data_IF_058712503685
#
_entry.id   IF_058712503685
#
_cell.length_a   1.000
_cell.length_b   1.000
_cell.length_c   1.000
_cell.angle_alpha   90.00
_cell.angle_beta   90.00
_cell.angle_gamma   90.00
#
_symmetry.space_group_name_H-M   'P 1'
#
loop_
_entity.id
_entity.type
_entity.pdbx_description
1 polymer ?
#
# COMPACT_ATOMS: atom_id res chain seq x y z
N UNK A 1 46.23 -16.27 71.97
CA UNK A 1 46.48 -16.34 70.96
C UNK A 1 45.09 -16.13 69.64
N UNK A 2 44.45 -15.48 69.42
CA UNK A 2 43.03 -14.88 69.59
C UNK A 2 42.64 -16.55 68.22
N UNK A 3 41.07 -16.38 69.08
CA UNK A 3 40.02 -16.63 68.43
C UNK A 3 39.76 -16.22 66.80
N UNK A 4 39.32 -16.88 65.83
CA UNK A 4 38.98 -16.05 64.44
C UNK A 4 37.89 -15.49 64.38
N UNK A 5 37.55 -14.34 64.33
CA UNK A 5 36.07 -13.92 64.15
C UNK A 5 35.80 -13.90 62.61
N UNK A 6 34.54 -14.41 62.77
CA UNK A 6 34.02 -14.75 61.32
C UNK A 6 33.02 -13.46 61.50
N UNK A 7 32.63 -12.24 60.51
CA UNK A 7 31.97 -11.69 60.06
C UNK A 7 30.47 -11.69 60.06
N UNK A 8 29.51 -11.30 61.06
CA UNK A 8 28.07 -12.00 60.77
C UNK A 8 27.71 -11.63 59.26
N UNK A 9 27.33 -12.72 58.97
CA UNK A 9 26.18 -12.62 57.61
C UNK A 9 25.47 -11.98 57.59
N UNK A 10 25.08 -10.83 57.34
CA UNK A 10 24.05 -9.89 57.42
C UNK A 10 22.52 -10.33 57.02
N UNK A 11 21.73 -10.86 57.97
CA UNK A 11 20.68 -11.12 57.44
C UNK A 11 19.73 -10.64 56.63
N UNK A 12 19.78 -10.97 55.34
CA UNK A 12 18.50 -10.64 54.56
C UNK A 12 17.12 -10.89 55.20
N UNK A 13 16.72 -9.71 55.41
CA UNK A 13 15.11 -9.73 55.73
C UNK A 13 14.48 -9.74 55.02
N UNK A 14 13.42 -10.76 54.89
CA UNK A 14 12.59 -10.94 53.70
C UNK A 14 11.60 -9.35 54.07
N UNK A 15 11.29 -8.73 52.87
CA UNK A 15 10.40 -7.33 53.18
C UNK A 15 9.39 -7.85 52.96
N UNK A 16 8.66 -8.49 54.31
CA UNK A 16 7.34 -7.87 54.30
C UNK A 16 6.28 -7.12 53.80
N UNK A 17 5.93 -7.53 52.46
CA UNK A 17 4.76 -6.33 51.55
C UNK A 17 3.81 -5.79 51.84
N UNK A 18 3.41 -5.29 52.88
CA UNK A 18 2.10 -4.49 53.17
C UNK A 18 1.02 -4.63 52.61
N UNK A 19 -0.28 -4.71 53.03
CA UNK A 19 -1.16 -5.05 51.49
C UNK A 19 -1.59 -4.24 51.16
N UNK A 20 -1.18 -2.14 51.03
CA UNK A 20 -0.92 -1.08 50.67
C UNK A 20 -0.25 -1.02 49.26
N UNK A 21 1.38 -1.99 49.78
CA UNK A 21 2.05 -2.31 48.47
C UNK A 21 1.94 -3.10 47.32
N UNK A 22 0.83 -3.84 47.96
CA UNK A 22 0.65 -5.15 46.34
C UNK A 22 -0.38 -4.38 46.01
N UNK A 23 -1.41 -3.53 46.47
CA UNK A 23 -2.79 -2.60 45.76
C UNK A 23 -1.61 -1.72 44.84
N UNK A 24 -0.91 -1.02 45.43
CA UNK A 24 -0.12 0.17 44.24
C UNK A 24 0.34 -0.84 43.36
N UNK A 25 1.53 -1.80 43.60
CA UNK A 25 2.04 -2.87 42.71
C UNK A 25 0.93 -3.30 41.35
N UNK A 26 -0.38 -3.64 41.82
CA UNK A 26 -1.34 -4.34 41.22
C UNK A 26 -2.23 -3.29 40.22
N UNK A 27 -1.98 -2.13 40.94
CA UNK A 27 -2.81 -0.76 39.79
C UNK A 27 -1.76 0.08 39.13
N UNK A 28 -0.33 -0.40 39.76
CA UNK A 28 0.68 0.00 38.37
C UNK A 28 0.82 -1.24 37.24
N UNK A 29 0.87 -1.73 37.65
CA UNK A 29 0.76 -2.94 36.59
C UNK A 29 -0.79 -2.55 35.35
N UNK A 30 -1.91 -2.79 36.22
CA UNK A 30 -3.41 -2.49 35.67
C UNK A 30 -3.22 -1.15 34.97
N UNK A 31 -2.83 -0.22 35.04
CA UNK A 31 -1.95 1.39 34.35
C UNK A 31 -1.57 0.92 33.20
N UNK A 32 -0.32 0.19 32.91
CA UNK A 32 0.53 -0.03 32.11
C UNK A 32 -0.11 -0.83 31.33
N UNK A 33 -1.12 -1.76 31.74
CA UNK A 33 -1.60 -2.96 30.84
C UNK A 33 -2.89 -1.96 30.18
N UNK A 34 -3.72 -1.26 30.63
CA UNK A 34 -4.66 -0.24 29.81
C UNK A 34 -4.14 0.74 29.01
N UNK A 35 -2.42 1.21 29.57
CA UNK A 35 -1.90 2.21 28.15
C UNK A 35 -1.65 1.71 27.19
N UNK A 36 -1.10 0.41 27.08
CA UNK A 36 -0.36 -0.78 26.00
C UNK A 36 -1.78 -1.09 25.16
N UNK A 37 -2.78 -1.56 26.06
CA UNK A 37 -4.10 -2.22 24.82
C UNK A 37 -4.81 -0.80 24.52
N UNK A 38 -4.44 0.11 24.81
CA UNK A 38 -5.12 1.49 24.22
C UNK A 38 -4.43 1.63 23.00
N UNK A 39 -2.92 2.20 23.49
CA UNK A 39 -1.46 2.11 22.64
C UNK A 39 -1.46 1.23 21.37
N UNK A 40 -2.23 -0.23 21.16
CA UNK A 40 -2.14 -1.21 20.24
C UNK A 40 -3.29 -0.96 19.32
N UNK A 41 -4.18 -0.99 20.49
CA UNK A 41 -5.62 -1.03 19.99
C UNK A 41 -6.19 0.17 18.53
N UNK A 42 -5.34 1.42 19.27
CA UNK A 42 -5.47 2.23 18.26
C UNK A 42 -4.64 2.31 16.83
N UNK A 43 -3.48 1.83 17.22
CA UNK A 43 -2.41 1.66 16.53
C UNK A 43 -2.79 0.57 15.29
N UNK A 44 -3.60 -0.15 16.02
CA UNK A 44 -3.28 -1.54 14.44
C UNK A 44 -4.86 -2.06 14.03
N UNK A 45 -5.60 -2.15 13.02
CA UNK A 45 -7.03 -2.92 12.67
C UNK A 45 -6.58 -4.29 12.28
N UNK A 46 -6.91 -5.02 12.88
CA UNK A 46 -7.35 -6.59 12.11
C UNK A 46 -8.37 -6.55 10.85
N UNK A 47 -8.24 -6.81 9.73
CA UNK A 47 -9.13 -6.81 9.08
C UNK A 47 -9.23 -8.12 7.75
N UNK A 48 -10.62 -8.55 7.80
CA UNK A 48 -10.94 -9.96 7.01
C UNK A 48 -10.46 -9.46 5.63
N UNK A 49 -10.64 -10.28 4.47
CA UNK A 49 -10.64 -9.91 3.25
C UNK A 49 -11.95 -10.94 2.86
N UNK A 50 -12.37 -10.40 2.52
CA UNK A 50 -13.99 -10.65 1.57
C UNK A 50 -13.75 -10.59 0.32
N UNK A 51 -13.61 -11.46 -0.74
CA UNK A 51 -13.60 -11.75 -1.98
C UNK A 51 -12.35 -11.45 -3.10
N UNK A 52 -12.41 -11.85 -4.12
CA UNK A 52 -11.26 -11.63 -5.30
C UNK A 52 -10.79 -10.17 -6.01
N UNK A 53 -11.24 -9.17 -5.57
CA UNK A 53 -10.73 -7.93 -5.94
C UNK A 53 -9.49 -7.48 -5.89
N UNK A 54 -8.43 -8.00 -5.20
CA UNK A 54 -7.11 -7.62 -5.06
C UNK A 54 -6.44 -8.94 -5.58
N UNK A 55 -6.81 -10.29 -5.60
CA UNK A 55 -6.18 -11.12 -6.97
C UNK A 55 -5.47 -10.60 -7.59
N UNK A 56 -3.96 -11.12 -8.07
CA UNK A 56 -3.16 -11.98 -7.11
C UNK A 56 -2.17 -11.78 -5.60
N UNK A 57 -2.88 -10.29 -5.24
CA UNK A 57 -1.76 -9.56 -3.95
C UNK A 57 -2.48 -10.08 -2.90
N UNK A 58 -3.78 -10.34 -2.87
CA UNK A 58 -4.35 -10.74 -1.32
C UNK A 58 -5.54 -11.78 -2.45
N UNK A 59 -5.56 -12.93 -1.15
CA UNK A 59 -6.59 -14.15 -1.70
C UNK A 59 -7.81 -13.79 -0.60
N UNK A 60 -8.64 -14.59 -1.38
CA UNK A 60 -10.06 -14.48 -0.57
C UNK A 60 -9.88 -15.00 0.77
N UNK A 61 -10.09 -14.92 2.28
CA UNK A 61 -10.38 -15.32 3.39
C UNK A 61 -9.06 -14.60 4.32
N UNK A 62 -7.99 -13.79 3.67
CA UNK A 62 -6.90 -13.60 4.22
C UNK A 62 -7.07 -12.67 5.50
N UNK A 63 -6.12 -12.62 6.35
CA UNK A 63 -5.91 -11.90 7.35
C UNK A 63 -5.19 -11.10 7.22
N UNK A 64 -5.64 -9.43 7.59
CA UNK A 64 -4.34 -8.47 7.23
C UNK A 64 -4.32 -7.67 8.70
N UNK A 65 -3.37 -6.92 8.63
CA UNK A 65 -3.01 -6.13 10.13
C UNK A 65 -2.75 -4.80 9.13
N UNK A 66 -3.92 -3.65 9.63
CA UNK A 66 -3.59 -2.05 8.47
C UNK A 66 -3.20 -1.58 10.12
N UNK A 67 -2.24 -0.36 9.54
CA UNK A 67 -1.66 0.86 10.35
C UNK A 67 -2.52 1.93 9.73
N UNK A 68 -3.08 2.56 10.85
CA UNK A 68 -4.26 3.47 11.18
C UNK A 68 -3.12 4.37 11.43
N UNK A 69 -1.93 4.98 11.41
CA UNK A 69 -1.05 5.81 12.35
C UNK A 69 -0.35 6.63 10.68
N UNK A 70 -0.41 5.35 9.91
CA UNK A 70 0.95 5.63 8.88
C UNK A 70 0.59 6.95 7.70
N UNK A 71 -1.03 7.13 7.93
CA UNK A 71 -1.60 8.27 6.73
C UNK A 71 -1.54 9.68 7.46
N UNK A 72 -1.21 9.35 9.03
CA UNK A 72 -1.33 10.65 9.40
C UNK A 72 0.17 11.56 9.75
N UNK A 73 1.06 10.94 9.33
CA UNK A 73 2.59 11.10 9.46
C UNK A 73 3.01 10.94 8.38
N UNK A 74 2.35 10.55 7.33
CA UNK A 74 2.96 10.59 5.54
C UNK A 74 1.90 10.75 4.63
N UNK A 75 1.95 11.74 3.48
CA UNK A 75 0.82 11.31 2.51
C UNK A 75 0.75 10.13 1.83
N UNK A 76 -0.21 9.76 1.15
CA UNK A 76 -0.17 8.60 0.25
C UNK A 76 0.45 8.33 -0.94
N UNK A 77 0.92 7.61 -0.85
CA UNK A 77 1.93 7.28 -2.25
C UNK A 77 1.05 5.98 -3.35
N UNK A 78 1.90 6.08 -4.25
CA UNK A 78 1.49 5.45 -5.58
C UNK A 78 2.03 3.80 -5.06
N UNK A 79 1.09 2.94 -5.39
CA UNK A 79 1.53 1.60 -5.13
C UNK A 79 0.54 0.92 -3.78
N UNK A 80 -0.09 2.37 -2.84
CA UNK A 80 0.02 1.96 -1.71
C UNK A 80 -1.53 1.38 -1.49
N UNK A 81 -1.63 -0.62 -0.57
CA UNK A 81 -3.02 -0.63 -0.49
C UNK A 81 -3.52 0.10 0.57
N UNK A 82 -4.98 0.28 0.38
CA UNK A 82 -5.51 1.24 1.34
C UNK A 82 -6.78 0.75 1.46
N UNK A 83 -7.59 0.50 2.81
CA UNK A 83 -8.72 0.28 3.07
C UNK A 83 -9.67 2.20 3.01
N UNK A 84 -10.59 1.54 2.02
CA UNK A 84 -11.60 2.59 1.92
C UNK A 84 -12.77 2.93 2.16
N UNK A 85 -13.78 3.63 2.94
CA UNK A 85 -15.64 3.44 2.86
C UNK A 85 -15.82 3.87 1.35
N UNK A 86 -16.55 3.75 0.80
CA UNK A 86 -16.80 4.06 -0.85
C UNK A 86 -17.78 4.97 0.09
N UNK A 87 -17.94 6.07 -0.86
CA UNK A 87 -18.97 7.22 -0.43
C UNK A 87 -20.41 6.71 -1.09
N UNK A 88 -20.94 5.51 -1.69
CA UNK A 88 -21.83 5.26 -1.80
C UNK A 88 -22.40 4.11 -1.21
N UNK A 89 -21.92 3.43 -0.15
CA UNK A 89 -22.20 2.62 0.62
C UNK A 89 -21.10 2.48 2.07
N UNK A 90 -21.26 2.92 2.58
CA UNK A 90 -20.14 2.72 4.17
C UNK A 90 -20.43 1.32 5.31
N UNK A 91 -21.47 0.23 4.52
CA UNK A 91 -21.22 -0.76 5.65
C UNK A 91 -20.41 -1.64 5.09
N UNK A 92 -19.64 -0.89 4.14
CA UNK A 92 -18.49 -2.53 3.90
C UNK A 92 -17.18 -1.56 3.34
N UNK A 93 -16.26 -2.00 4.60
CA UNK A 93 -14.40 -1.29 4.04
C UNK A 93 -14.10 -2.15 2.35
N UNK A 94 -13.50 -1.52 2.04
CA UNK A 94 -13.22 -1.93 0.26
C UNK A 94 -11.29 -1.73 0.41
N UNK A 95 -10.88 -2.81 0.00
CA UNK A 95 -9.64 -2.74 -0.01
C UNK A 95 -8.98 -2.55 -1.42
N UNK A 96 -8.58 -1.58 -1.62
CA UNK A 96 -7.66 -0.69 -2.79
C UNK A 96 -6.31 -1.11 -3.16
N UNK A 97 -5.60 -0.76 -4.44
CA UNK A 97 -4.36 0.06 -4.63
C UNK A 97 -4.89 1.56 -5.00
N UNK A 98 -3.37 1.86 -4.74
CA UNK A 98 -3.63 3.27 -5.14
C UNK A 98 -2.86 3.79 -6.37
N UNK A 99 -3.37 3.60 -7.97
CA UNK A 99 -2.93 3.88 -8.83
C UNK A 99 -2.44 5.51 -9.92
N UNK A 100 -3.16 6.06 -9.10
CA UNK A 100 -2.80 7.50 -9.59
C UNK A 100 -2.59 8.59 -8.29
N UNK A 101 -2.35 9.32 -8.06
CA UNK A 101 -1.91 10.63 -6.73
C UNK A 101 -2.99 11.64 -7.61
N UNK A 102 -3.15 12.89 -6.55
CA UNK A 102 -3.52 14.35 -7.28
C UNK A 102 -2.95 15.15 -8.12
N UNK A 103 -3.37 15.46 -8.96
CA UNK A 103 -3.18 16.32 -10.04
C UNK A 103 -2.29 15.26 -11.12
N UNK A 104 -2.31 14.07 -11.32
CA UNK A 104 -1.86 13.08 -12.43
C UNK A 104 -3.08 12.71 -13.18
N UNK A 105 -2.44 13.02 -14.49
CA UNK A 105 -3.64 12.39 -15.63
C UNK A 105 -3.54 10.50 -15.96
N UNK A 106 -4.61 10.11 -15.41
CA UNK A 106 -4.87 8.71 -15.59
C UNK A 106 -5.57 7.96 -16.90
N UNK A 107 -4.85 7.55 -17.75
CA UNK A 107 -5.28 6.84 -19.50
C UNK A 107 -4.79 5.47 -18.87
N UNK A 108 -5.61 4.90 -19.22
CA UNK A 108 -6.13 3.41 -19.45
C UNK A 108 -6.41 2.86 -21.19
N UNK A 109 -5.64 2.19 -21.66
CA UNK A 109 -5.37 2.04 -23.04
C UNK A 109 -5.52 0.37 -23.48
N UNK A 110 -5.99 -0.26 -24.19
CA UNK A 110 -5.66 -1.37 -24.79
C UNK A 110 -5.13 -2.05 -23.27
N UNK A 111 -6.15 -2.15 -22.28
CA UNK A 111 -5.68 -2.65 -21.18
C UNK A 111 -4.13 -2.25 -20.27
N UNK A 112 -3.59 -0.71 -20.69
CA UNK A 112 -2.61 -0.91 -20.40
C UNK A 112 -2.52 1.08 -19.38
N UNK A 113 -2.15 0.76 -18.24
CA UNK A 113 -1.89 1.65 -17.29
C UNK A 113 -1.33 3.02 -17.62
N UNK A 114 -1.30 4.44 -17.85
CA UNK A 114 -0.34 5.82 -18.23
C UNK A 114 -0.52 6.69 -17.10
N UNK A 115 0.12 7.02 -16.53
CA UNK A 115 0.19 8.35 -15.52
C UNK A 115 1.41 9.27 -16.34
N UNK A 116 0.30 10.15 -16.82
CA UNK A 116 0.40 11.79 -17.65
C UNK A 116 1.27 11.05 -18.78
N UNK A 117 0.84 10.22 -19.26
CA UNK A 117 1.42 9.47 -21.00
C UNK A 117 2.44 8.82 -20.46
N UNK A 118 3.20 8.14 -19.47
CA UNK A 118 3.88 7.42 -19.31
C UNK A 118 3.85 5.88 -19.04
N UNK A 119 3.41 4.84 -19.09
CA UNK A 119 3.25 3.84 -19.00
C UNK A 119 3.41 3.38 -17.57
N UNK A 120 2.49 3.06 -16.56
CA UNK A 120 3.00 2.13 -15.59
C UNK A 120 3.22 1.15 -15.68
N UNK A 121 4.01 0.55 -14.38
CA UNK A 121 4.56 -0.84 -14.53
C UNK A 121 4.01 -1.17 -13.15
N UNK A 122 3.80 -2.04 -13.31
CA UNK A 122 2.90 -3.04 -12.57
C UNK A 122 2.75 -4.39 -12.28
N UNK A 123 4.38 -4.58 -11.34
CA UNK A 123 4.95 -6.13 -11.52
C UNK A 123 3.48 -7.31 -10.46
N UNK A 124 2.77 -6.08 -9.93
CA UNK A 124 1.62 -7.12 -9.18
C UNK A 124 0.61 -7.45 -10.27
N UNK A 125 0.91 -7.74 -11.58
CA UNK A 125 -0.32 -8.24 -12.16
C UNK A 125 0.47 -9.36 -12.98
N UNK A 126 0.32 -10.76 -12.81
CA UNK A 126 1.10 -11.95 -13.16
C UNK A 126 0.16 -11.78 -14.47
N UNK A 127 -0.88 -11.74 -14.92
CA UNK A 127 -1.36 -12.12 -16.20
C UNK A 127 -2.29 -10.47 -16.09
N UNK A 128 -2.60 -10.41 -17.55
CA UNK A 128 -3.44 -9.22 -18.27
C UNK A 128 -4.67 -9.74 -17.70
N UNK A 129 -5.26 -9.15 -16.69
CA UNK A 129 -6.82 -9.69 -16.34
C UNK A 129 -7.36 -8.05 -17.11
N UNK A 130 -7.70 -7.85 -18.31
CA UNK A 130 -8.52 -6.78 -18.33
C UNK A 130 -9.55 -6.71 -18.92
N UNK A 131 -10.74 -5.85 -17.46
CA UNK A 131 -12.11 -5.58 -17.89
C UNK A 131 -12.21 -4.21 -18.23
N UNK A 132 -12.63 -4.15 -19.08
CA UNK A 132 -12.69 -2.57 -19.99
C UNK A 132 -11.00 -2.08 -20.28
N UNK A 133 -10.87 -2.33 -21.75
CA UNK A 133 -9.51 -1.69 -21.95
C UNK A 133 -9.59 -0.58 -22.28
N UNK A 134 -9.90 0.46 -21.97
CA UNK A 134 -10.22 1.91 -22.42
C UNK A 134 -10.97 2.62 -21.13
N UNK A 135 -10.64 4.18 -20.25
CA UNK A 135 -11.08 4.55 -19.92
C UNK A 135 -9.87 6.15 -19.76
N UNK A 136 -10.56 7.05 -19.49
CA UNK A 136 -12.02 7.36 -19.76
C UNK A 136 -12.26 6.82 -21.44
N UNK A 137 -13.80 6.55 -21.48
CA UNK A 137 -14.22 5.97 -22.84
C UNK A 137 -13.94 6.78 -23.77
N UNK A 138 -14.16 8.34 -23.26
CA UNK A 138 -14.24 9.46 -24.50
C UNK A 138 -12.83 10.12 -24.23
N UNK A 139 -12.03 9.95 -24.01
CA UNK A 139 -10.49 10.62 -23.58
C UNK A 139 -9.45 10.28 -24.88
N UNK A 140 -10.06 10.25 -26.13
CA UNK A 140 -9.14 10.93 -27.12
C UNK A 140 -9.67 11.44 -28.48
N UNK A 141 -9.89 12.55 -28.64
CA UNK A 141 -9.48 12.55 -30.34
C UNK A 141 -8.31 12.36 -30.77
N UNK A 142 -8.19 11.48 -32.03
CA UNK A 142 -7.66 10.36 -32.41
C UNK A 142 -5.83 11.04 -31.84
N UNK A 143 -4.94 10.30 -31.76
CA UNK A 143 -3.53 10.53 -31.44
C UNK A 143 -3.18 11.43 -32.27
N UNK A 144 -2.00 12.51 -32.31
CA UNK A 144 -2.10 13.31 -33.30
C UNK A 144 -1.21 12.93 -34.99
N UNK A 145 -0.71 11.36 -34.49
CA UNK A 145 -0.80 10.76 -35.66
C UNK A 145 -1.91 10.56 -36.54
N UNK A 146 -2.40 10.53 -35.63
CA UNK A 146 -4.11 10.00 -37.02
C UNK A 146 -4.61 11.20 -36.89
N UNK A 147 -4.64 12.20 -36.22
CA UNK A 147 -4.67 13.41 -36.74
C UNK A 147 -4.10 14.19 -37.92
N UNK A 148 -3.05 14.04 -38.33
CA UNK A 148 -2.09 13.79 -39.46
C UNK A 148 -2.61 13.27 -40.58
N UNK A 149 -2.86 11.98 -40.14
CA UNK A 149 -3.44 10.83 -40.83
C UNK A 149 -4.81 11.57 -41.75
N UNK A 150 -5.58 11.82 -41.04
CA UNK A 150 -7.10 12.21 -41.82
C UNK A 150 -7.11 13.18 -42.27
N UNK A 151 -6.23 14.70 -41.73
CA UNK A 151 -5.30 15.74 -42.40
C UNK A 151 -4.79 15.09 -44.20
N UNK A 152 -4.10 14.68 -44.06
CA UNK A 152 -3.67 13.97 -44.84
C UNK A 152 -4.32 13.35 -46.28
N UNK A 153 -5.33 12.63 -45.41
CA UNK A 153 -6.32 11.94 -46.69
C UNK A 153 -7.07 13.04 -47.02
N UNK A 154 -7.24 14.20 -46.16
CA UNK A 154 -8.22 14.98 -46.83
C UNK A 154 -7.66 16.30 -47.93
N UNK A 155 -6.15 16.04 -47.07
CA UNK A 155 -5.68 16.80 -48.40
C UNK A 155 -4.78 16.29 -49.57
N UNK A 156 -5.55 15.10 -49.82
CA UNK A 156 -5.27 14.08 -51.10
C UNK A 156 -3.94 13.89 -51.23
N UNK A 157 -3.11 14.04 -50.24
CA UNK A 157 -1.37 13.87 -50.43
C UNK A 157 -1.34 12.06 -49.44
N UNK A 158 -1.11 11.34 -50.03
CA UNK A 158 -0.90 9.74 -49.48
C UNK A 158 0.12 9.74 -48.69
N UNK A 159 0.14 9.84 -47.28
CA UNK A 159 1.52 9.47 -46.12
C UNK A 159 2.80 8.70 -47.27
N UNK A 160 3.64 9.16 -47.27
CA UNK A 160 4.88 8.39 -48.23
C UNK A 160 5.32 7.68 -46.80
N UNK A 161 5.15 6.67 -46.47
CA UNK A 161 5.51 5.45 -45.48
C UNK A 161 7.29 5.55 -45.51
N UNK A 162 8.33 6.64 -45.47
CA UNK A 162 9.72 6.33 -44.73
C UNK A 162 9.66 4.86 -44.23
N UNK A 163 9.87 3.95 -45.21
CA UNK A 163 10.62 2.69 -44.49
C UNK A 163 11.88 2.58 -43.79
N UNK A 164 11.55 2.83 -42.61
CA UNK A 164 12.64 2.92 -41.50
C UNK A 164 13.33 2.20 -42.14
N UNK A 165 14.62 1.70 -42.48
CA UNK A 165 15.38 0.37 -43.00
C UNK A 165 15.98 0.32 -41.47
N UNK A 166 15.49 -0.95 -40.89
CA UNK A 166 16.01 -1.35 -39.61
C UNK A 166 17.37 -1.91 -39.90
N UNK A 167 18.20 -1.10 -39.30
CA UNK A 167 19.62 -0.91 -39.58
C UNK A 167 20.11 -2.18 -38.61
N UNK A 168 20.76 -3.08 -39.31
CA UNK A 168 21.32 -4.38 -38.55
C UNK A 168 21.91 -4.30 -37.61
N UNK A 169 21.80 -4.29 -36.13
CA UNK A 169 22.82 -4.66 -35.37
C UNK A 169 24.15 -5.18 -35.24
N UNK A 170 24.86 -4.82 -35.89
CA UNK A 170 26.48 -5.50 -35.76
C UNK A 170 26.66 -5.78 -34.53
N UNK A 171 26.31 -7.35 -34.73
CA UNK A 171 27.05 -8.18 -32.61
C UNK A 171 28.84 -7.33 -33.37
N UNK A 172 29.50 -7.11 -31.92
CA UNK A 172 30.69 -6.92 -31.86
C UNK A 172 30.74 -7.82 -30.09
N UNK A 173 31.41 -8.28 -29.91
CA UNK A 173 32.06 -8.84 -29.04
C UNK A 173 33.30 -7.84 -28.36
#
# INVERSE_FOLDING_TARGET
>A
MAAPQHPAVAANQPRTTTGASLLRELAEVIVLAVILYFGISFAVQTVHVEGLSMFATLDDNDYLIADKIDYRLHPPERGDIIILRPPTDDSKDFIKRIIALPGEKLLIRDGVVYIDGHRLDEPYLPEAWVVNKDWPLNCCPPSESARAARRLRRAGRRPRLRRRRVQPHRRSF
#
